data_IF_793283662399
#
_entry.id   IF_793283662399
#
_cell.length_a   1.000
_cell.length_b   1.000
_cell.length_c   1.000
_cell.angle_alpha   90.00
_cell.angle_beta   90.00
_cell.angle_gamma   90.00
#
_symmetry.space_group_name_H-M   'P 1'
#
loop_
_entity.id
_entity.type
_entity.pdbx_description
1 polymer ?
#
# COMPACT_ATOMS: atom_id res chain seq x y z
N UNK A 1 -14.23 -15.27 -10.20
CA UNK A 1 -13.84 -15.60 -11.65
C UNK A 1 -12.20 -15.98 -10.90
N UNK A 2 -11.90 -17.48 -10.89
CA UNK A 2 -10.50 -18.06 -10.79
C UNK A 2 -10.38 -18.03 -12.17
N UNK A 3 -8.68 -17.42 -12.66
CA UNK A 3 -7.88 -18.35 -13.59
C UNK A 3 -6.81 -18.26 -13.28
N UNK A 4 -6.05 -19.40 -13.63
CA UNK A 4 -4.75 -19.71 -12.90
C UNK A 4 -3.97 -19.32 -13.92
N UNK A 5 -2.84 -18.80 -14.18
CA UNK A 5 -1.80 -19.04 -14.92
C UNK A 5 -1.35 -20.03 -14.95
N UNK A 6 -1.08 -21.07 -16.78
CA UNK A 6 -0.93 -22.10 -16.71
C UNK A 6 0.86 -22.42 -15.68
N UNK A 7 1.73 -21.62 -15.68
CA UNK A 7 2.92 -22.17 -14.86
C UNK A 7 3.08 -21.42 -13.59
N UNK A 8 1.88 -20.55 -12.85
CA UNK A 8 1.63 -20.68 -11.25
C UNK A 8 1.46 -22.10 -10.61
N UNK A 9 2.46 -22.53 -9.77
CA UNK A 9 2.70 -23.69 -9.13
C UNK A 9 1.99 -23.12 -7.77
N UNK A 10 0.52 -23.29 -7.58
CA UNK A 10 -0.15 -22.52 -6.44
C UNK A 10 -0.38 -24.14 -5.38
N UNK A 11 0.10 -25.14 -6.34
CA UNK A 11 0.42 -26.12 -4.94
C UNK A 11 1.51 -25.47 -4.16
N UNK A 12 2.57 -25.39 -4.51
CA UNK A 12 3.73 -24.78 -3.83
C UNK A 12 3.33 -23.41 -3.36
N UNK A 13 2.74 -22.48 -3.93
CA UNK A 13 2.33 -21.77 -2.73
C UNK A 13 1.87 -21.27 -1.93
N UNK A 14 0.60 -22.49 -1.79
CA UNK A 14 -0.23 -23.01 -1.22
C UNK A 14 0.22 -23.65 0.22
N UNK A 15 1.01 -24.70 -0.20
CA UNK A 15 2.04 -25.52 0.87
C UNK A 15 2.91 -24.38 1.59
N UNK A 16 3.50 -23.17 0.84
CA UNK A 16 4.72 -23.05 1.58
C UNK A 16 4.76 -21.39 1.46
N UNK A 17 3.60 -20.67 1.16
CA UNK A 17 3.44 -19.33 1.64
C UNK A 17 2.07 -18.80 2.42
N UNK A 18 1.35 -19.84 2.49
CA UNK A 18 -0.01 -19.58 3.20
C UNK A 18 -0.39 -20.06 4.97
N UNK A 19 0.33 -19.70 6.04
CA UNK A 19 0.63 -19.85 7.36
C UNK A 19 -0.74 -19.21 8.29
N UNK A 20 -0.90 -18.55 7.39
CA UNK A 20 -2.51 -17.19 7.71
C UNK A 20 -3.43 -17.40 7.00
N UNK A 21 -3.84 -18.33 6.45
CA UNK A 21 -5.49 -18.41 5.43
C UNK A 21 -5.25 -17.77 4.37
N UNK A 22 -4.36 -17.11 3.62
CA UNK A 22 -4.16 -16.17 2.44
C UNK A 22 -4.68 -16.66 1.58
N UNK A 23 -5.59 -15.65 0.53
CA UNK A 23 -6.11 -16.33 -0.50
C UNK A 23 -5.25 -15.43 -2.13
N UNK A 24 -4.91 -16.45 -2.72
CA UNK A 24 -4.52 -16.20 -4.18
C UNK A 24 -5.04 -16.03 -4.70
N UNK A 25 -5.12 -14.91 -5.68
CA UNK A 25 -6.03 -14.18 -6.73
C UNK A 25 -5.24 -13.83 -7.69
N UNK A 26 -5.08 -13.92 -9.37
CA UNK A 26 -4.31 -13.52 -10.40
C UNK A 26 -5.40 -12.64 -10.68
N UNK A 27 -4.72 -10.94 -10.95
CA UNK A 27 -5.95 -10.66 -12.17
C UNK A 27 -5.86 -11.79 -13.74
N UNK A 28 -7.35 -11.68 -14.24
CA UNK A 28 -6.84 -12.74 -15.31
C UNK A 28 -6.37 -11.91 -16.74
N UNK A 29 -5.43 -12.34 -17.48
CA UNK A 29 -5.40 -11.58 -18.54
C UNK A 29 -6.89 -10.83 -19.73
N UNK A 30 -6.53 -10.00 -19.73
CA UNK A 30 -8.07 -9.52 -21.08
C UNK A 30 -7.90 -9.34 -22.41
N UNK A 31 -8.43 -10.43 -22.99
CA UNK A 31 -8.08 -10.92 -24.24
C UNK A 31 -8.12 -9.89 -25.23
N UNK A 32 -7.10 -9.42 -25.94
CA UNK A 32 -6.70 -8.52 -26.68
C UNK A 32 -5.88 -7.22 -26.48
N UNK A 33 -5.88 -7.27 -25.09
CA UNK A 33 -5.23 -6.47 -24.36
C UNK A 33 -3.78 -6.74 -23.65
N UNK A 34 -3.07 -5.47 -23.68
CA UNK A 34 -1.45 -6.01 -22.60
C UNK A 34 -1.57 -6.29 -21.36
N UNK A 35 -0.89 -7.58 -20.98
CA UNK A 35 -0.55 -7.79 -19.06
C UNK A 35 -0.61 -6.41 -18.35
N UNK A 36 -0.83 -5.39 -18.90
CA UNK A 36 -0.67 -3.95 -18.02
C UNK A 36 -1.61 -3.62 -17.69
N UNK A 37 -2.51 -4.08 -18.65
CA UNK A 37 -4.04 -3.91 -18.13
C UNK A 37 -4.68 -4.81 -17.45
N UNK A 38 -4.33 -6.12 -17.03
CA UNK A 38 -4.79 -6.66 -15.68
C UNK A 38 -3.83 -5.49 -14.47
N UNK A 39 -2.54 -5.72 -14.60
CA UNK A 39 -2.53 -5.17 -13.69
C UNK A 39 -3.19 -3.34 -13.14
N UNK A 40 -3.26 -2.55 -14.12
CA UNK A 40 -3.91 -1.49 -13.84
C UNK A 40 -5.71 -1.39 -13.48
N UNK A 41 -6.40 -2.87 -14.06
CA UNK A 41 -8.06 -2.70 -13.21
C UNK A 41 -7.71 -4.29 -12.09
N UNK A 42 -6.62 -4.63 -11.61
CA UNK A 42 -6.71 -5.39 -10.59
C UNK A 42 -7.37 -4.90 -9.24
N UNK A 43 -7.10 -3.46 -8.70
CA UNK A 43 -7.83 -2.93 -7.29
C UNK A 43 -9.60 -3.41 -7.83
N UNK A 44 -10.34 -2.83 -9.19
CA UNK A 44 -11.62 -2.88 -9.03
C UNK A 44 -11.88 -4.32 -8.83
N UNK A 45 -11.00 -5.14 -9.81
CA UNK A 45 -11.36 -6.47 -9.69
C UNK A 45 -11.31 -7.20 -8.73
N UNK A 46 -10.55 -7.06 -7.63
CA UNK A 46 -9.88 -7.47 -6.41
C UNK A 46 -11.55 -6.52 -4.96
N UNK A 47 -11.71 -5.58 -5.57
CA UNK A 47 -12.96 -4.66 -4.82
C UNK A 47 -14.19 -5.82 -5.47
N UNK A 48 -14.36 -5.76 -6.27
CA UNK A 48 -15.52 -6.75 -7.20
C UNK A 48 -15.91 -8.07 -6.27
N UNK A 49 -14.17 -8.41 -6.49
CA UNK A 49 -14.54 -9.90 -6.01
C UNK A 49 -14.89 -10.17 -4.25
N UNK A 50 -14.60 -9.27 -3.69
CA UNK A 50 -14.42 -9.26 -2.59
C UNK A 50 -16.12 -8.63 -1.82
N UNK A 51 -16.93 -8.74 -2.85
CA UNK A 51 -18.50 -8.14 -2.87
C UNK A 51 -18.52 -6.57 -2.85
N UNK A 52 -17.70 -5.99 -3.41
CA UNK A 52 -17.91 -4.35 -3.62
C UNK A 52 -18.31 -3.46 -2.99
N UNK A 53 -19.47 -2.45 -3.21
CA UNK A 53 -19.96 -1.71 -2.86
C UNK A 53 -20.95 -1.77 -0.91
N UNK A 54 -21.28 -3.12 -1.42
CA UNK A 54 -22.78 -3.67 -0.78
C UNK A 54 -21.81 -5.00 -0.31
N UNK A 55 -20.80 -5.36 0.01
CA UNK A 55 -20.80 -6.95 0.87
C UNK A 55 -19.37 -6.60 1.23
N UNK A 56 -18.97 -6.07 1.48
CA UNK A 56 -16.96 -5.49 1.40
C UNK A 56 -16.93 -5.96 2.67
N UNK A 57 -16.14 -6.66 3.42
CA UNK A 57 -15.77 -7.06 4.48
C UNK A 57 -14.23 -6.64 4.55
N UNK A 58 -13.36 -6.25 4.18
CA UNK A 58 -12.24 -5.82 3.94
C UNK A 58 -12.12 -4.16 4.48
N UNK A 59 -10.86 -3.95 5.03
CA UNK A 59 -10.36 -2.14 5.19
C UNK A 59 -9.34 -1.77 4.04
N UNK A 60 -8.62 -2.87 4.02
CA UNK A 60 -7.40 -2.60 3.03
C UNK A 60 -7.40 -3.22 2.00
N UNK A 61 -6.87 -3.11 0.60
CA UNK A 61 -6.29 -3.66 -0.38
C UNK A 61 -4.77 -3.56 -0.63
N UNK A 62 -4.01 -4.10 -0.62
CA UNK A 62 -2.61 -4.61 -0.93
C UNK A 62 -2.54 -5.52 -2.37
N UNK A 63 -1.69 -4.12 -3.53
CA UNK A 63 -2.03 -4.84 -4.82
C UNK A 63 -0.33 -4.55 -5.02
N UNK A 64 0.34 -5.59 -5.45
CA UNK A 64 1.59 -5.66 -5.71
C UNK A 64 1.91 -6.51 -6.57
N UNK A 65 2.99 -6.56 -7.49
CA UNK A 65 3.36 -7.63 -8.50
C UNK A 65 3.66 -8.89 -8.31
N UNK A 66 4.23 -9.99 -8.82
CA UNK A 66 4.42 -11.33 -8.82
C UNK A 66 5.94 -11.82 -7.59
N UNK A 67 6.39 -10.68 -7.46
CA UNK A 67 7.59 -10.36 -6.84
C UNK A 67 7.73 -9.14 -5.48
N UNK A 68 6.32 -8.74 -5.53
CA UNK A 68 6.49 -7.93 -4.19
C UNK A 68 6.03 -8.99 -2.90
N UNK A 69 7.04 -8.41 -2.05
CA UNK A 69 7.22 -9.44 -0.50
C UNK A 69 6.53 -7.93 0.25
N UNK A 70 4.98 -8.06 0.95
CA UNK A 70 4.54 -7.53 1.93
C UNK A 70 4.95 -8.12 3.38
N UNK A 71 5.58 -7.33 3.97
CA UNK A 71 5.36 -7.27 5.50
C UNK A 71 3.88 -6.91 6.17
N UNK A 72 3.11 -8.00 6.36
CA UNK A 72 1.76 -7.09 6.71
C UNK A 72 1.87 -6.87 8.37
N UNK A 73 2.91 -7.21 9.49
CA UNK A 73 3.07 -6.58 10.45
C UNK A 73 3.24 -5.04 10.29
N UNK A 74 4.24 -4.84 9.64
CA UNK A 74 4.60 -3.40 8.92
C UNK A 74 3.13 -2.73 8.55
N UNK A 75 2.79 -3.15 7.69
CA UNK A 75 1.15 -2.53 6.72
C UNK A 75 0.31 -2.26 8.07
N UNK A 76 -0.03 -3.20 9.03
CA UNK A 76 -0.65 -3.15 10.30
C UNK A 76 -0.50 -1.74 11.29
N UNK A 77 0.72 -2.21 11.75
CA UNK A 77 1.40 -1.15 12.45
C UNK A 77 1.83 0.44 12.03
N UNK A 78 2.07 0.76 10.11
CA UNK A 78 2.04 1.88 9.59
C UNK A 78 0.74 2.13 9.62
N UNK A 79 -0.44 1.73 8.99
CA UNK A 79 -2.03 1.89 9.40
C UNK A 79 -2.84 2.30 10.23
N UNK A 80 -2.01 1.89 11.72
CA UNK A 80 -2.84 1.85 13.21
C UNK A 80 -2.02 2.97 14.43
N UNK A 81 -0.61 2.73 13.83
CA UNK A 81 0.35 4.15 14.57
C UNK A 81 -0.60 5.50 13.76
N UNK A 82 -0.53 5.61 12.83
CA UNK A 82 -0.83 6.62 12.16
C UNK A 82 -2.59 7.19 12.16
N UNK A 83 -3.56 5.95 12.80
CA UNK A 83 -4.70 6.48 12.85
C UNK A 83 -5.34 6.77 11.44
N UNK A 84 -5.01 5.84 10.51
CA UNK A 84 -5.55 6.26 9.40
C UNK A 84 -7.01 5.05 9.56
N UNK A 85 -8.31 6.39 8.46
CA UNK A 85 -9.58 5.15 8.81
C UNK A 85 -9.68 4.70 6.98
N UNK A 86 -9.94 3.57 7.59
CA UNK A 86 -10.23 2.98 6.02
C UNK A 86 -11.26 3.53 5.07
N UNK A 87 -12.16 3.79 5.38
CA UNK A 87 -13.32 5.08 5.09
C UNK A 87 -12.85 6.07 4.11
N UNK A 88 -11.72 6.54 4.93
CA UNK A 88 -11.35 7.67 4.12
C UNK A 88 -10.06 7.43 2.72
N UNK A 89 -10.90 8.05 1.79
CA UNK A 89 -9.92 7.93 0.57
C UNK A 89 -8.40 7.71 0.39
N UNK A 90 -8.03 6.78 1.21
CA UNK A 90 -6.25 6.37 0.95
C UNK A 90 -6.17 6.00 -0.14
N UNK A 91 -4.69 6.41 -0.84
CA UNK A 91 -3.73 5.82 -1.18
C UNK A 91 -2.69 5.76 -0.76
N UNK A 92 -1.73 4.80 -0.44
CA UNK A 92 -0.17 4.81 -0.13
C UNK A 92 0.43 4.15 -0.89
N UNK A 93 1.62 4.46 -1.28
CA UNK A 93 2.82 4.27 -1.64
C UNK A 93 3.90 5.08 -1.39
N UNK A 94 5.07 4.56 -1.78
CA UNK A 94 6.09 5.67 -2.10
C UNK A 94 6.04 5.92 -3.39
N UNK A 95 6.33 6.74 -4.32
CA UNK A 95 5.85 7.17 -5.10
C UNK A 95 7.07 7.50 -5.99
N UNK A 96 7.17 7.37 -7.87
CA UNK A 96 7.94 8.33 -8.32
C UNK A 96 7.26 8.90 -9.25
N UNK A 97 8.37 10.32 -9.17
CA UNK A 97 8.24 11.40 -10.12
C UNK A 97 8.28 11.08 -11.85
N UNK A 98 7.25 11.43 -12.53
CA UNK A 98 7.31 11.32 -13.70
C UNK A 98 7.67 12.96 -14.09
N UNK A 99 8.45 13.17 -14.21
CA UNK A 99 8.66 14.43 -15.13
C UNK A 99 8.37 15.00 -16.49
N UNK A 100 7.77 16.20 -16.78
CA UNK A 100 7.56 16.23 -18.41
C UNK A 100 8.80 16.79 -19.26
N UNK A 101 9.83 17.42 -18.24
CA UNK A 101 11.08 17.95 -19.06
C UNK A 101 12.14 17.85 -17.79
N UNK A 102 13.15 17.12 -19.03
CA UNK A 102 14.68 16.84 -18.01
C UNK A 102 15.05 17.55 -17.46
N UNK A 103 15.39 18.94 -17.10
CA UNK A 103 15.59 19.82 -16.54
C UNK A 103 15.44 20.17 -14.99
N UNK A 104 14.35 19.01 -14.53
CA UNK A 104 14.30 18.88 -13.14
C UNK A 104 14.52 17.89 -12.61
N UNK A 105 15.24 17.45 -11.72
CA UNK A 105 15.78 16.60 -10.57
C UNK A 105 14.38 15.35 -10.32
N UNK A 106 14.51 14.33 -11.01
CA UNK A 106 13.45 13.66 -10.95
C UNK A 106 14.11 12.61 -10.13
N UNK A 107 14.68 12.68 -8.90
CA UNK A 107 14.74 11.58 -7.92
C UNK A 107 13.47 10.56 -7.75
N UNK A 108 13.87 9.74 -8.03
CA UNK A 108 12.41 8.71 -7.32
C UNK A 108 12.86 7.74 -6.36
N UNK A 109 12.28 6.93 -5.58
CA UNK A 109 10.90 7.36 -5.15
C UNK A 109 11.08 8.46 -3.63
N UNK A 110 9.59 8.84 -3.70
CA UNK A 110 9.61 9.59 -2.80
C UNK A 110 8.54 9.49 -1.80
N UNK A 111 8.94 9.85 -0.36
CA UNK A 111 7.29 10.10 0.48
C UNK A 111 6.29 10.61 0.61
N UNK A 112 6.48 11.95 -0.08
CA UNK A 112 5.63 13.09 0.07
C UNK A 112 5.58 13.80 -1.01
N UNK A 113 3.84 13.85 -0.72
CA UNK A 113 3.87 14.58 -2.27
C UNK A 113 3.40 15.99 -2.24
N UNK A 114 4.32 17.24 -2.64
CA UNK A 114 4.14 18.56 -2.26
C UNK A 114 2.85 19.59 -3.27
N UNK A 115 1.92 18.06 -3.73
CA UNK A 115 0.92 18.76 -4.42
C UNK A 115 -0.07 18.90 -3.44
N UNK A 116 0.32 17.85 -2.20
CA UNK A 116 -0.64 17.72 -1.25
C UNK A 116 -1.06 18.72 -0.45
N UNK A 117 -2.82 19.09 -0.29
CA UNK A 117 -2.61 20.21 0.90
C UNK A 117 -2.54 19.73 2.32
N UNK A 118 -2.29 20.95 3.23
CA UNK A 118 -2.44 20.01 4.33
C UNK A 118 -3.63 19.36 5.47
N UNK A 119 -2.93 18.59 6.20
CA UNK A 119 -4.22 18.17 6.42
C UNK A 119 -5.19 19.36 7.45
N UNK A 120 -6.22 19.31 8.02
CA UNK A 120 -6.59 20.20 9.09
C UNK A 120 -6.39 20.14 10.14
N UNK A 121 -6.24 20.99 10.89
CA UNK A 121 -5.93 21.43 11.83
C UNK A 121 -5.95 20.80 12.89
N UNK A 122 -5.08 19.71 13.67
CA UNK A 122 -5.30 19.08 15.18
C UNK A 122 -4.96 17.46 14.39
N UNK A 123 -5.20 17.42 13.27
CA UNK A 123 -4.52 15.75 12.67
C UNK A 123 -3.40 16.03 11.86
N UNK A 124 -2.70 15.11 12.09
CA UNK A 124 -1.83 14.61 12.14
C UNK A 124 -1.74 13.75 10.43
N UNK A 125 -2.01 12.90 10.56
CA UNK A 125 -2.33 11.97 8.78
C UNK A 125 -3.81 12.36 8.46
N UNK A 126 -3.50 12.71 6.83
CA UNK A 126 -5.13 12.84 6.35
C UNK A 126 -5.00 12.28 4.78
N UNK A 127 -5.87 11.93 4.25
CA UNK A 127 -5.59 11.48 2.36
C UNK A 127 -5.54 12.71 2.03
N UNK A 128 -4.48 12.61 1.10
CA UNK A 128 -4.03 14.13 0.44
C UNK A 128 -4.99 14.21 -0.75
N UNK A 129 -5.42 15.69 -0.57
CA UNK A 129 -6.14 16.38 -1.18
C UNK A 129 -5.17 17.14 -2.42
N UNK A 130 -5.77 17.29 -3.79
CA UNK A 130 -5.13 17.58 -4.82
C UNK A 130 -5.53 18.95 -5.36
N UNK A 131 -5.24 20.47 -4.84
CA UNK A 131 -5.63 21.80 -5.80
C UNK A 131 -6.79 21.38 -7.30
N UNK A 132 -7.29 21.76 -7.56
CA UNK A 132 -8.23 21.52 -8.74
C UNK A 132 -7.03 21.55 -9.83
N UNK A 133 -6.43 22.66 -10.03
CA UNK A 133 -5.46 22.61 -10.96
C UNK A 133 -4.12 21.11 -11.15
N UNK A 134 -4.34 20.11 -10.39
CA UNK A 134 -3.42 19.15 -10.40
C UNK A 134 -4.55 17.82 -10.72
N UNK A 135 -5.95 17.94 -11.14
CA UNK A 135 -6.90 17.44 -10.90
C UNK A 135 -7.15 16.63 -12.84
N UNK A 136 -6.57 18.06 -13.84
CA UNK A 136 -6.85 17.33 -15.18
C UNK A 136 -5.99 16.29 -15.98
N UNK A 137 -7.38 16.00 -17.31
CA UNK A 137 -6.48 15.05 -17.93
C UNK A 137 -5.39 15.19 -18.54
N UNK A 138 -4.70 14.48 -19.04
CA UNK A 138 -3.28 14.46 -19.75
C UNK A 138 -2.31 14.79 -18.77
N UNK A 139 -1.50 15.49 -19.28
CA UNK A 139 0.02 15.02 -19.25
C UNK A 139 0.79 16.81 -18.50
N UNK A 140 -0.23 17.75 -19.16
CA UNK A 140 0.01 19.43 -19.40
C UNK A 140 -0.79 20.30 -18.54
N UNK A 141 0.00 20.23 -17.05
CA UNK A 141 -0.75 20.84 -15.71
C UNK A 141 -0.06 22.05 -15.78
N UNK A 142 -0.26 23.15 -16.59
CA UNK A 142 -0.02 24.23 -16.46
C UNK A 142 -0.65 25.05 -15.01
N UNK A 143 -1.87 24.86 -14.60
CA UNK A 143 -2.41 25.14 -13.70
C UNK A 143 -2.14 24.63 -12.33
N UNK A 144 -1.38 23.51 -11.88
CA UNK A 144 -0.85 22.43 -11.09
C UNK A 144 1.06 23.28 -10.67
N UNK A 145 0.36 23.70 -9.09
CA UNK A 145 1.73 24.06 -8.61
C UNK A 145 2.91 23.31 -8.77
N UNK A 146 2.96 22.16 -8.79
CA UNK A 146 3.79 21.29 -8.89
C UNK A 146 3.83 20.42 -10.41
N UNK A 147 4.77 20.60 -11.53
CA UNK A 147 4.52 19.68 -12.81
C UNK A 147 4.57 18.36 -12.86
N UNK A 148 4.46 17.85 -12.13
CA UNK A 148 4.50 16.77 -11.97
C UNK A 148 3.49 15.46 -12.04
N UNK A 149 3.70 14.56 -12.65
CA UNK A 149 3.20 13.15 -12.57
C UNK A 149 3.70 12.29 -11.70
N UNK A 150 2.74 11.56 -10.65
CA UNK A 150 3.53 10.45 -10.04
C UNK A 150 2.63 8.87 -10.41
N UNK A 151 3.16 8.30 -10.27
CA UNK A 151 3.11 7.22 -10.30
C UNK A 151 3.30 6.09 -8.92
N UNK A 152 2.58 4.77 -8.34
CA UNK A 152 3.40 4.24 -7.04
C UNK A 152 4.34 3.80 -7.94
N UNK A 153 5.99 3.52 -7.31
CA UNK A 153 7.07 2.99 -7.83
C UNK A 153 6.78 1.30 -8.06
N UNK A 154 6.63 1.07 -9.25
CA UNK A 154 6.27 -0.10 -9.88
C UNK A 154 7.11 -1.84 -9.08
N UNK A 155 6.46 -2.67 -8.71
CA UNK A 155 6.36 -3.56 -8.19
C UNK A 155 6.92 -4.04 -6.63
N UNK A 156 6.51 -2.18 -6.39
CA UNK A 156 6.71 -2.24 -4.64
C UNK A 156 5.30 -2.02 -3.92
N UNK A 157 4.56 -2.32 -4.84
CA UNK A 157 2.89 -2.71 -4.53
C UNK A 157 2.58 -1.03 -4.06
N UNK A 158 1.25 -0.87 -4.13
CA UNK A 158 0.50 0.23 -3.68
C UNK A 158 -0.69 -0.55 -2.49
N UNK A 159 -1.40 0.58 -1.51
CA UNK A 159 -2.17 0.16 -0.64
C UNK A 159 -3.80 0.96 -0.75
N UNK A 160 -4.86 0.46 -1.29
CA UNK A 160 -6.00 1.12 -1.33
C UNK A 160 -6.52 1.10 -0.26
N UNK A 161 -7.18 1.83 0.80
CA UNK A 161 -8.37 1.67 1.24
C UNK A 161 -9.79 1.56 0.52
N UNK A 162 -10.49 1.26 1.36
CA UNK A 162 -11.65 0.44 1.47
C UNK A 162 -12.18 2.27 1.20
N UNK A 163 -12.14 2.94 1.22
CA UNK A 163 -13.33 4.69 1.24
C UNK A 163 -12.51 4.97 -0.22
N UNK A 164 -11.15 4.93 -0.64
CA UNK A 164 -10.69 4.86 -1.72
C UNK A 164 -11.47 4.25 -3.17
N UNK A 165 -11.23 2.63 -3.07
CA UNK A 165 -12.21 2.22 -4.04
C UNK A 165 -13.55 2.25 -4.22
N UNK A 166 -14.48 2.86 -2.92
CA UNK A 166 -15.72 3.12 -3.06
C UNK A 166 -15.86 4.38 -3.95
N UNK A 167 -14.74 5.05 -3.59
CA UNK A 167 -15.10 6.78 -4.58
C UNK A 167 -14.60 6.47 -5.92
N UNK A 168 -13.90 5.69 -6.41
CA UNK A 168 -13.31 4.88 -7.54
C UNK A 168 -14.20 3.90 -8.51
N UNK A 169 -15.16 3.37 -7.73
CA UNK A 169 -16.24 2.91 -8.71
C UNK A 169 -17.54 3.39 -8.17
N UNK A 170 -17.87 4.85 -7.87
CA UNK A 170 -19.20 5.76 -8.29
C UNK A 170 -19.51 5.86 -9.47
N UNK A 171 -18.39 6.33 -10.19
CA UNK A 171 -18.69 6.18 -11.61
C UNK A 171 -18.14 5.25 -12.31
N UNK A 172 -18.92 4.44 -13.11
CA UNK A 172 -18.58 3.47 -13.90
C UNK A 172 -17.83 3.78 -14.85
N UNK A 173 -17.95 5.32 -15.12
CA UNK A 173 -17.51 5.62 -16.49
C UNK A 173 -16.00 6.17 -16.20
N UNK A 174 -15.94 6.35 -15.26
CA UNK A 174 -14.25 6.65 -14.56
C UNK A 174 -13.21 5.78 -15.12
N UNK A 175 -13.25 4.44 -14.28
CA UNK A 175 -12.00 4.09 -13.83
C UNK A 175 -11.51 3.22 -15.29
N UNK A 176 -12.85 2.61 -15.83
CA UNK A 176 -12.07 1.65 -16.68
C UNK A 176 -12.10 2.31 -18.01
N UNK A 177 -12.63 3.52 -18.81
CA UNK A 177 -12.17 3.90 -19.47
C UNK A 177 -10.70 4.78 -19.36
N UNK A 178 -10.79 5.25 -18.22
CA UNK A 178 -9.16 5.56 -18.25
C UNK A 178 -8.29 4.66 -18.65
N UNK A 179 -8.24 3.53 -18.12
CA UNK A 179 -7.49 2.36 -17.94
C UNK A 179 -7.86 1.84 -19.53
N UNK A 180 -8.29 1.98 -19.93
CA UNK A 180 -8.76 1.75 -21.66
C UNK A 180 -7.53 2.78 -22.37
N UNK A 181 -7.90 3.98 -22.06
CA UNK A 181 -7.55 5.25 -23.00
C UNK A 181 -5.36 5.28 -22.42
N UNK A 182 -5.40 5.24 -21.16
CA UNK A 182 -3.86 5.12 -21.18
C UNK A 182 -3.30 4.29 -21.42
N UNK A 183 -3.79 2.83 -20.68
CA UNK A 183 -2.55 1.97 -21.16
C UNK A 183 -2.48 1.39 -22.66
N UNK A 184 -3.34 1.72 -23.66
CA UNK A 184 -3.46 1.71 -25.28
C UNK A 184 -3.92 2.48 -25.60
N UNK A 185 -3.13 2.74 -26.27
CA UNK A 185 -2.29 3.38 -26.54
C UNK A 185 -0.82 3.55 -26.35
N UNK A 186 -1.17 4.43 -25.31
CA UNK A 186 -0.18 5.52 -24.88
C UNK A 186 1.32 5.23 -23.93
N UNK A 187 0.28 4.64 -22.80
CA UNK A 187 1.60 3.78 -21.68
C UNK A 187 1.85 2.59 -21.08
N UNK A 188 2.97 1.89 -21.47
CA UNK A 188 3.07 0.64 -21.09
C UNK A 188 3.13 0.15 -19.76
N UNK A 189 2.65 1.23 -19.20
CA UNK A 189 2.69 0.77 -16.88
C UNK A 189 1.11 1.06 -16.76
N UNK A 190 0.65 -0.02 -15.88
CA UNK A 190 -0.33 -0.38 -15.49
C UNK A 190 -0.73 0.76 -13.95
N UNK A 191 0.74 0.71 -13.29
CA UNK A 191 0.90 1.71 -12.44
C UNK A 191 0.28 3.22 -12.68
N UNK A 192 0.34 4.01 -13.50
CA UNK A 192 -0.06 5.29 -14.25
C UNK A 192 -1.48 5.41 -13.67
N UNK A 193 -2.53 4.15 -14.07
CA UNK A 193 -3.88 4.48 -13.61
C UNK A 193 -3.65 4.18 -12.77
N UNK A 194 -3.12 3.57 -11.58
CA UNK A 194 -3.37 3.47 -10.32
C UNK A 194 -3.34 4.71 -9.68
N UNK A 195 -2.40 5.59 -9.81
CA UNK A 195 -2.11 7.19 -9.82
C UNK A 195 -3.37 8.08 -10.51
N UNK A 196 -3.24 8.29 -11.44
CA UNK A 196 -4.16 8.75 -12.10
C UNK A 196 -5.84 8.60 -12.04
N UNK A 197 -6.62 7.55 -11.51
CA UNK A 197 -7.56 7.41 -11.06
C UNK A 197 -8.19 8.15 -9.78
N UNK A 198 -7.23 8.19 -8.85
CA UNK A 198 -7.47 8.97 -7.79
C UNK A 198 -7.23 10.24 -8.27
N UNK A 199 -6.14 10.75 -8.72
CA UNK A 199 -5.93 12.38 -9.06
C UNK A 199 -6.76 13.11 -9.43
N UNK A 200 -7.61 12.43 -10.88
CA UNK A 200 -8.65 12.84 -11.49
C UNK A 200 -10.12 13.20 -10.76
N UNK A 201 -10.13 12.61 -9.58
CA UNK A 201 -11.05 12.72 -8.67
C UNK A 201 -10.92 13.14 -7.21
N UNK A 202 -9.37 14.57 -7.02
CA UNK A 202 -8.78 14.74 -6.12
C UNK A 202 -7.87 14.62 -5.21
N UNK A 203 -7.69 13.18 -5.44
CA UNK A 203 -6.70 12.66 -4.38
C UNK A 203 -5.57 12.06 -5.49
N UNK A 204 -4.28 12.55 -4.37
CA UNK A 204 -3.08 12.15 -4.26
C UNK A 204 -2.61 10.78 -3.34
N UNK A 205 -1.03 10.71 -2.86
CA UNK A 205 -0.41 9.70 -2.30
C UNK A 205 -0.80 10.38 -0.85
N UNK A 206 -1.47 9.11 0.08
CA UNK A 206 -1.36 9.81 1.61
C UNK A 206 -0.19 10.22 2.13
N UNK A 207 0.34 11.36 2.52
CA UNK A 207 1.25 11.74 3.49
C UNK A 207 1.30 10.52 5.10
N UNK A 208 2.80 9.87 4.74
CA UNK A 208 3.00 9.20 5.68
C UNK A 208 3.98 9.68 6.63
N UNK A 209 4.86 10.74 6.72
CA UNK A 209 5.86 11.43 7.70
C UNK A 209 4.82 12.99 8.24
N UNK A 210 5.08 12.98 9.59
CA UNK A 210 4.67 14.54 9.89
C UNK A 210 5.02 15.60 8.99
N UNK A 211 3.59 16.23 9.06
CA UNK A 211 3.94 18.13 8.91
C UNK A 211 5.34 18.95 8.72
N UNK A 212 5.82 18.81 10.05
CA UNK A 212 6.90 19.14 10.33
C UNK A 212 8.13 18.12 9.87
N UNK A 213 8.42 17.22 9.40
CA UNK A 213 9.71 16.59 8.80
C UNK A 213 9.56 16.93 7.47
N UNK A 214 8.13 17.17 7.08
CA UNK A 214 7.90 17.65 5.58
C UNK A 214 8.40 18.93 5.04
N UNK A 215 8.53 19.85 5.89
CA UNK A 215 8.44 21.37 5.54
C UNK A 215 9.92 21.82 6.02
N UNK A 216 11.09 20.56 6.31
CA UNK A 216 12.23 20.96 6.31
C UNK A 216 13.52 20.25 6.16
N UNK A 217 12.51 19.05 6.06
CA UNK A 217 14.23 18.12 5.47
C UNK A 217 14.84 18.06 4.42
N UNK A 218 16.12 18.09 3.93
CA UNK A 218 16.73 17.69 2.54
C UNK A 218 16.63 16.46 2.70
N UNK A 219 15.87 16.37 1.10
CA UNK A 219 15.07 14.68 0.77
C UNK A 219 15.20 13.86 1.64
N UNK A 220 13.86 12.75 1.76
CA UNK A 220 14.03 11.92 2.94
C UNK A 220 15.26 10.91 2.85
N UNK A 221 15.57 10.82 4.30
CA UNK A 221 17.15 9.81 3.91
C UNK A 221 16.78 8.46 3.16
N UNK A 222 17.43 8.37 2.47
CA UNK A 222 17.59 6.82 1.65
C UNK A 222 16.51 5.68 2.45
N UNK A 223 17.41 5.84 4.15
CA UNK A 223 16.73 4.93 4.72
C UNK A 223 15.72 5.11 5.35
N UNK A 224 14.66 6.14 5.07
CA UNK A 224 13.83 6.18 5.75
C UNK A 224 12.32 5.71 4.63
N UNK A 225 12.67 5.16 3.75
CA UNK A 225 11.28 4.83 2.91
C UNK A 225 10.55 3.98 3.40
N UNK A 226 8.91 3.39 3.01
CA UNK A 226 8.36 2.24 3.35
C UNK A 226 7.71 1.08 2.42
N UNK A 227 7.81 1.82 1.03
CA UNK A 227 7.98 0.85 -0.21
C UNK A 227 9.01 0.76 -0.41
N UNK A 228 10.03 -0.63 -1.22
CA UNK A 228 11.07 -0.93 -1.75
C UNK A 228 11.95 0.30 -1.42
N UNK A 229 12.24 0.09 -0.18
CA UNK A 229 13.59 1.03 0.83
C UNK A 229 14.64 0.81 0.57
N UNK A 230 15.25 -0.82 -0.13
CA UNK A 230 16.62 -0.92 -0.85
C UNK A 230 16.53 -1.58 -1.86
N UNK A 231 15.44 -1.16 -2.66
CA UNK A 231 15.52 -1.58 -4.12
C UNK A 231 15.55 -0.50 -5.01
N UNK A 232 16.55 -0.93 -6.33
CA UNK A 232 16.83 0.41 -7.03
C UNK A 232 16.15 -0.07 -8.51
N UNK A 233 15.36 0.90 -9.23
CA UNK A 233 14.84 0.78 -10.52
C UNK A 233 15.57 0.00 -11.32
N UNK A 234 15.03 -1.03 -11.87
CA UNK A 234 15.67 -2.63 -12.61
C UNK A 234 16.98 -2.98 -11.64
N UNK A 235 16.59 -3.43 -10.68
CA UNK A 235 17.65 -3.67 -9.44
C UNK A 235 18.53 -4.85 -10.20
N UNK A 236 19.57 -4.91 -10.19
CA UNK A 236 20.64 -5.54 -11.49
C UNK A 236 21.53 -6.58 -10.43
N UNK A 237 21.12 -6.54 -9.02
CA UNK A 237 21.72 -7.43 -7.66
C UNK A 237 21.49 -8.59 -7.52
N UNK A 238 21.70 -9.88 -7.36
CA UNK A 238 21.29 -10.80 -7.17
C UNK A 238 20.19 -11.19 -6.35
N UNK A 239 19.80 -12.04 -6.22
CA UNK A 239 18.45 -11.97 -4.93
C UNK A 239 18.93 -12.18 -3.33
N UNK A 240 20.18 -13.05 -3.68
CA UNK A 240 20.72 -13.20 -2.07
C UNK A 240 21.96 -12.13 -2.06
N UNK A 241 22.13 -11.39 -3.10
CA UNK A 241 22.75 -10.19 -2.78
C UNK A 241 21.90 -9.10 -1.97
N UNK A 242 20.84 -8.79 -2.44
CA UNK A 242 19.20 -8.12 -1.96
C UNK A 242 19.17 -8.80 -0.91
N UNK A 243 18.92 -9.96 -0.45
CA UNK A 243 18.86 -9.92 1.06
C UNK A 243 19.82 -9.62 1.49
N UNK A 244 21.42 -9.58 1.84
CA UNK A 244 22.61 -9.98 2.63
C UNK A 244 22.29 -8.11 2.64
N UNK A 245 22.01 -7.46 1.71
CA UNK A 245 21.92 -5.99 1.78
C UNK A 245 20.46 -5.39 3.15
N UNK A 246 19.73 -6.20 3.07
CA UNK A 246 18.43 -5.99 3.25
C UNK A 246 19.25 -6.58 5.07
N UNK A 247 19.81 -7.96 5.27
CA UNK A 247 19.90 -7.97 6.67
C UNK A 247 21.17 -7.19 7.10
N UNK A 248 22.04 -6.78 6.28
CA UNK A 248 22.68 -5.70 7.37
C UNK A 248 22.22 -4.63 7.51
N UNK A 249 20.98 -3.94 6.94
CA UNK A 249 20.09 -2.58 7.31
C UNK A 249 19.58 -3.35 8.19
N UNK A 250 19.10 -4.58 8.30
CA UNK A 250 18.18 -4.41 9.79
C UNK A 250 19.11 -4.68 11.11
N UNK A 251 20.79 -5.30 11.11
CA UNK A 251 21.15 -5.16 11.90
C UNK A 251 21.80 -3.64 11.73
N UNK A 252 22.35 -2.70 11.15
CA UNK A 252 22.85 -1.33 11.22
C UNK A 252 21.88 -0.33 11.45
N UNK A 253 20.87 -0.32 11.17
CA UNK A 253 19.50 0.65 11.81
C UNK A 253 18.28 -0.18 11.64
N UNK A 254 17.76 -0.81 12.68
CA UNK A 254 16.45 -1.70 12.85
C UNK A 254 15.76 -1.03 12.89
N UNK A 255 15.58 0.26 12.87
CA UNK A 255 14.48 1.58 13.43
C UNK A 255 13.96 1.74 11.57
N UNK A 256 15.07 1.80 10.97
CA UNK A 256 15.06 2.05 9.33
C UNK A 256 14.30 0.93 8.53
N UNK A 257 14.70 -0.48 9.28
CA UNK A 257 14.32 -2.00 8.82
C UNK A 257 12.87 -1.74 9.13
N UNK A 258 12.25 -1.24 9.92
CA UNK A 258 11.02 -1.81 10.64
C UNK A 258 9.84 -0.81 9.84
N UNK A 259 10.38 0.04 9.17
CA UNK A 259 9.65 0.79 8.21
C UNK A 259 9.15 0.44 6.87
N UNK A 260 9.77 -0.50 6.61
CA UNK A 260 9.72 -1.12 5.15
C UNK A 260 8.04 -2.05 5.72
N UNK A 261 7.02 -1.25 4.43
CA UNK A 261 6.11 -2.31 4.45
C UNK A 261 5.89 -3.47 3.38
N UNK A 262 6.82 -2.71 2.22
CA UNK A 262 6.87 -4.02 1.38
C UNK A 262 8.58 -3.88 0.54
N UNK A 263 8.68 -4.60 -0.21
CA UNK A 263 10.16 -5.15 -0.48
C UNK A 263 9.59 -5.77 -2.37
N UNK A 264 10.40 -5.12 -2.90
CA UNK A 264 10.41 -5.75 -4.62
C UNK A 264 11.69 -6.43 -5.02
N UNK A 265 11.26 -7.82 -5.12
CA UNK A 265 12.44 -8.66 -5.61
C UNK A 265 12.75 -8.93 -6.98
N UNK A 266 11.91 -8.33 -7.92
CA UNK A 266 12.69 -8.78 -9.19
C UNK A 266 13.87 -7.99 -9.29
N UNK A 267 14.41 -8.52 -10.29
CA UNK A 267 15.97 -8.45 -11.14
C UNK A 267 15.95 -8.83 -12.86
N UNK A 268 16.13 -7.48 -13.44
CA UNK A 268 16.33 -8.07 -14.42
C UNK A 268 17.62 -8.33 -14.72
N UNK A 269 18.09 -9.14 -14.70
CA UNK A 269 19.19 -9.82 -15.27
C UNK A 269 19.39 -10.73 -17.28
N UNK A 270 19.76 -9.50 -17.81
CA UNK A 270 19.87 -9.55 -19.51
C UNK A 270 18.04 -10.55 -19.92
N UNK A 271 18.49 -11.03 -20.64
CA UNK A 271 17.23 -11.47 -21.53
C UNK A 271 16.51 -12.72 -20.81
N UNK A 272 17.25 -13.38 -19.82
CA UNK A 272 16.66 -14.24 -18.80
C UNK A 272 15.93 -14.06 -17.82
N UNK A 273 14.83 -14.67 -17.57
CA UNK A 273 13.60 -14.24 -17.22
C UNK A 273 13.66 -15.98 -15.42
N UNK A 274 14.78 -15.35 -14.58
CA UNK A 274 15.35 -16.25 -14.01
C UNK A 274 14.02 -17.05 -13.32
N UNK A 275 13.61 -18.22 -12.82
CA UNK A 275 12.35 -19.30 -12.00
C UNK A 275 12.04 -18.41 -11.11
N UNK A 276 10.84 -17.69 -10.86
CA UNK A 276 10.61 -16.89 -9.36
C UNK A 276 10.20 -18.42 -8.34
N UNK A 277 9.94 -18.65 -8.67
CA UNK A 277 9.93 -20.23 -7.48
C UNK A 277 11.30 -20.93 -7.22
N UNK A 278 11.88 -21.07 -7.87
CA UNK A 278 12.95 -21.89 -7.77
C UNK A 278 14.40 -21.13 -7.15
N UNK A 279 14.36 -19.77 -7.80
CA UNK A 279 15.50 -18.26 -7.97
C UNK A 279 15.11 -17.49 -6.66
N UNK A 280 14.16 -17.66 -6.59
CA UNK A 280 13.70 -16.30 -5.21
C UNK A 280 12.85 -16.70 -4.14
N UNK A 281 12.33 -18.01 -4.24
CA UNK A 281 11.42 -18.12 -3.25
C UNK A 281 12.52 -18.45 -1.68
N UNK A 282 13.59 -19.11 -1.58
CA UNK A 282 14.13 -19.19 -0.57
C UNK A 282 15.03 -17.49 -0.28
N UNK A 283 15.61 -16.75 -0.92
CA UNK A 283 15.68 -15.54 -0.27
C UNK A 283 14.62 -14.94 -0.05
N UNK A 284 13.02 -15.26 -0.60
CA UNK A 284 12.39 -14.38 -0.42
C UNK A 284 11.54 -14.77 0.97
N UNK A 285 11.33 -16.36 1.77
CA UNK A 285 11.14 -16.95 2.37
C UNK A 285 12.27 -16.33 4.05
N UNK A 286 13.38 -16.05 3.37
CA UNK A 286 14.62 -15.63 4.57
C UNK A 286 14.35 -14.29 4.60
N UNK A 287 13.59 -13.55 3.63
CA UNK A 287 13.15 -12.08 3.79
C UNK A 287 12.13 -11.96 4.77
N UNK A 288 11.30 -12.45 4.64
CA UNK A 288 9.76 -12.65 5.16
C UNK A 288 10.69 -13.04 6.73
N UNK A 289 11.58 -14.06 6.79
CA UNK A 289 11.66 -14.41 8.63
C UNK A 289 12.77 -13.66 8.79
N UNK A 290 13.09 -12.51 8.27
CA UNK A 290 13.81 -11.36 8.82
C UNK A 290 13.20 -10.46 9.20
N UNK A 291 12.26 -9.76 8.35
CA UNK A 291 11.24 -9.32 8.78
C UNK A 291 10.13 -9.19 10.03
N UNK A 292 9.80 -10.58 10.30
CA UNK A 292 9.55 -11.22 11.31
C UNK A 292 10.37 -11.03 12.83
N UNK A 293 11.24 -11.28 12.36
CA UNK A 293 12.21 -11.66 13.64
C UNK A 293 12.21 -10.43 14.08
N UNK A 294 12.74 -9.37 12.97
CA UNK A 294 12.91 -8.28 13.92
C UNK A 294 11.31 -7.53 14.54
N UNK A 295 10.72 -7.32 13.83
CA UNK A 295 9.09 -7.00 14.69
C UNK A 295 8.85 -7.95 16.03
N UNK A 296 9.09 -9.56 16.13
CA UNK A 296 9.17 -10.23 17.26
C UNK A 296 10.19 -9.36 18.83
N UNK A 297 11.56 -8.96 18.06
CA UNK A 297 12.57 -8.43 19.15
C UNK A 297 11.98 -7.64 19.63
N UNK A 298 11.51 -6.17 18.49
CA UNK A 298 11.36 -5.00 18.98
C UNK A 298 9.91 -4.80 19.67
N UNK A 299 9.06 -5.09 19.77
CA UNK A 299 8.07 -6.02 19.92
C UNK A 299 8.06 -6.57 21.77
N UNK A 300 9.28 -7.33 21.90
CA UNK A 300 9.42 -7.98 23.25
C UNK A 300 10.33 -6.94 24.31
N UNK A 301 11.08 -6.29 23.04
CA UNK A 301 11.63 -4.84 24.03
C UNK A 301 10.59 -3.77 24.40
N UNK A 302 9.96 -3.52 23.92
CA UNK A 302 8.82 -2.10 24.22
C UNK A 302 8.39 -3.50 25.32
N UNK A 303 8.10 -4.82 25.24
CA UNK A 303 7.04 -5.06 26.14
C UNK A 303 8.24 -5.18 28.08
N UNK A 304 9.04 -5.08 27.46
CA UNK A 304 10.30 -4.98 28.47
C UNK A 304 10.34 -3.75 29.13
N UNK A 305 10.51 -2.82 28.07
CA UNK A 305 10.46 -1.78 28.60
C UNK A 305 9.45 -0.82 29.16
N UNK A 306 8.07 -1.62 28.94
CA UNK A 306 6.58 -0.94 29.69
C UNK A 306 6.65 -1.48 31.14
N UNK A 307 7.64 -2.46 31.71
CA UNK A 307 7.97 -2.88 32.80
C UNK A 307 6.70 -3.72 33.24
N UNK A 308 6.81 -4.50 34.41
CA UNK A 308 5.33 -5.49 34.74
C UNK A 308 4.54 -4.63 35.77
N UNK A 309 3.69 -4.22 34.95
CA UNK A 309 2.57 -3.32 35.71
C UNK A 309 1.77 -2.48 34.99
N UNK A 310 1.88 -2.22 33.66
CA UNK A 310 0.78 -1.61 32.74
C UNK A 310 0.06 -2.44 31.65
N UNK A 311 -0.31 -3.78 32.46
CA UNK A 311 -1.53 -4.37 32.19
C UNK A 311 -2.45 -4.38 32.25
N UNK A 312 -3.42 -3.74 32.24
CA UNK A 312 -5.20 -4.30 31.33
C UNK A 312 -5.58 -4.29 33.27
N UNK A 313 -5.83 -2.88 33.36
CA UNK A 313 -7.55 -2.48 34.41
C UNK A 313 -8.58 -3.25 33.10
N UNK A 314 -9.22 -4.09 33.24
CA UNK A 314 -9.73 -4.58 32.85
C UNK A 314 -11.28 -3.89 33.73
N UNK A 315 -11.83 -2.96 33.31
CA UNK A 315 -13.04 -2.69 34.07
C UNK A 315 -14.21 -3.62 33.76
N UNK A 316 -14.24 -4.22 34.61
CA UNK A 316 -15.41 -5.37 34.68
C UNK A 316 -15.87 -5.12 36.22
N UNK A 317 -17.12 -4.05 36.30
CA UNK A 317 -17.28 -3.45 36.72
C UNK A 317 -18.65 -4.10 37.36
N UNK A 318 -19.07 -5.61 37.66
CA UNK A 318 -20.20 -6.33 38.09
C UNK A 318 -20.86 -5.44 39.05
N UNK A 319 -22.04 -4.46 38.95
CA UNK A 319 -23.03 -4.50 39.52
C UNK A 319 -24.34 -4.61 39.33
N UNK A 320 -24.78 -6.23 39.98
CA UNK A 320 -26.06 -6.62 39.62
C UNK A 320 -26.74 -5.75 40.93
N UNK A 321 -27.93 -4.99 41.03
CA UNK A 321 -28.98 -5.17 41.83
C UNK A 321 -30.27 -5.73 41.31
N UNK A 322 -31.18 -6.28 41.98
CA UNK A 322 -32.29 -6.74 41.41
C UNK A 322 -33.13 -5.77 40.81
N UNK A 323 -34.59 -5.92 40.55
CA UNK A 323 -35.23 -5.29 39.96
C UNK A 323 -36.50 -5.19 41.05
N UNK A 324 -37.57 -4.16 40.35
CA UNK A 324 -38.68 -3.82 41.96
C UNK A 324 -39.51 -4.41 40.81
N UNK A 325 -40.69 -5.38 41.17
CA UNK A 325 -41.99 -5.66 40.93
C UNK A 325 -42.83 -4.11 42.13
N UNK A 326 -43.60 -4.02 41.18
CA UNK A 326 -44.98 -3.49 41.73
C UNK A 326 -45.66 -2.99 41.06
N UNK A 327 -46.73 -3.69 41.35
CA UNK A 327 -47.98 -2.97 39.89
C UNK A 327 -48.95 -1.71 40.56
N UNK A 328 -49.67 -0.85 39.78
CA UNK A 328 -51.55 -0.61 39.59
C UNK A 328 -51.12 0.88 39.06
N UNK A 329 -52.92 0.80 38.82
CA UNK A 329 -53.55 1.89 38.47
C UNK A 329 -53.28 3.04 37.17
N UNK A 330 -53.87 3.63 36.39
CA UNK A 330 -55.02 3.90 35.90
C UNK A 330 -55.51 5.46 36.46
N UNK A 331 -55.39 6.14 36.01
CA UNK A 331 -56.41 7.23 35.33
C UNK A 331 -55.91 8.61 35.21
N UNK A 332 -56.56 8.64 33.88
CA UNK A 332 -56.90 9.94 33.09
C UNK A 332 -56.44 11.37 33.36
N UNK A 333 -56.23 11.85 32.07
CA UNK A 333 -56.12 13.53 31.58
C UNK A 333 -55.95 13.55 30.31
#
# INVERSE_FOLDING_TARGET
>A
MRVVEPNADLATLHMLGAPYDETYSVAPPLPGHPPTMSHALTPLLAFEALGGAKHSNFSWILVGDDDTVWSLPAVLRLLNERGLRAEDPHLISDYQYHCVQEQHGCSGPVAVDPRCAPCPPGVAYCPCRLPPGCTQRGWNYSACPNKLRVAPYGGAGVIFSRGMLLLLTRDPHHYLPLAMDTVVPEAPAGDVVLADAPRLLGYGFTRLQPAAEAAGSPAPRPGRRFFASHCQFNDLRSPQTHFQDLKALAASDPAAFRTMVSVHVRQRYGDQYYNLMRDYLPPYRRLVELLLRVEEREEAKRKAAAGPGQGTRDDHGRGGTAPPTSKASVARG
#
